data_IF_860493008679
#
_entry.id   IF_860493008679
#
_cell.length_a   1.000
_cell.length_b   1.000
_cell.length_c   1.000
_cell.angle_alpha   90.00
_cell.angle_beta   90.00
_cell.angle_gamma   90.00
#
_symmetry.space_group_name_H-M   'P 1'
#
loop_
_entity.id
_entity.type
_entity.pdbx_description
1 polymer ?
#
# COMPACT_ATOMS: atom_id res chain seq x y z
N UNK A 1 -1.69 -10.24 -32.27
CA UNK A 1 0.38 -10.13 -32.22
C UNK A 1 0.62 -11.11 -32.63
N UNK A 2 0.49 -11.09 -33.92
CA UNK A 2 1.66 -11.46 -34.98
C UNK A 2 2.64 -10.86 -35.11
N UNK A 3 2.95 -9.87 -34.00
CA UNK A 3 4.24 -9.05 -34.59
C UNK A 3 5.21 -9.61 -33.59
N UNK A 4 4.90 -10.42 -32.05
CA UNK A 4 5.75 -10.58 -31.22
C UNK A 4 6.18 -12.50 -31.21
N UNK A 5 5.01 -12.63 -31.93
CA UNK A 5 5.31 -14.23 -32.00
C UNK A 5 6.76 -14.23 -33.46
N UNK A 6 6.32 -13.49 -34.43
CA UNK A 6 6.82 -13.56 -35.39
C UNK A 6 8.28 -12.28 -35.29
N UNK A 7 8.45 -11.82 -33.83
CA UNK A 7 9.35 -10.84 -34.21
C UNK A 7 10.68 -11.66 -34.02
N UNK A 8 11.98 -11.11 -34.84
CA UNK A 8 13.37 -11.39 -35.44
C UNK A 8 14.30 -10.85 -34.23
N UNK A 9 13.83 -10.12 -33.56
CA UNK A 9 14.71 -9.70 -32.56
C UNK A 9 14.16 -10.86 -31.05
N UNK A 10 15.62 -11.33 -30.85
CA UNK A 10 15.79 -12.84 -29.61
C UNK A 10 15.35 -11.45 -28.45
N UNK A 11 15.75 -10.83 -28.21
CA UNK A 11 15.44 -10.00 -27.07
C UNK A 11 13.79 -9.97 -27.01
N UNK A 12 13.07 -9.45 -28.08
CA UNK A 12 11.68 -9.38 -27.85
C UNK A 12 10.86 -10.36 -28.12
N UNK A 13 11.22 -11.45 -27.95
CA UNK A 13 10.91 -13.09 -28.16
C UNK A 13 11.31 -13.23 -26.61
N UNK A 14 12.38 -13.37 -26.07
CA UNK A 14 12.38 -13.68 -24.76
C UNK A 14 11.61 -12.98 -24.16
N UNK A 15 11.96 -11.39 -23.93
CA UNK A 15 10.86 -10.79 -22.82
C UNK A 15 10.03 -10.71 -23.00
N UNK A 16 9.17 -11.16 -24.13
CA UNK A 16 7.24 -11.21 -23.93
C UNK A 16 7.41 -12.84 -24.02
N UNK A 17 7.92 -13.29 -24.27
CA UNK A 17 8.11 -15.22 -24.03
C UNK A 17 8.30 -16.09 -22.87
N UNK A 18 7.92 -14.50 -21.69
CA UNK A 18 8.56 -15.15 -20.46
C UNK A 18 6.87 -15.74 -19.47
N UNK A 19 7.04 -16.70 -19.06
CA UNK A 19 6.06 -17.66 -18.15
C UNK A 19 5.66 -16.56 -17.32
N UNK A 20 6.49 -15.59 -16.65
CA UNK A 20 6.50 -14.69 -15.86
C UNK A 20 4.84 -13.52 -16.13
N UNK A 21 5.09 -13.09 -17.54
CA UNK A 21 3.96 -12.19 -18.47
C UNK A 21 2.72 -12.73 -18.68
N UNK A 22 1.94 -12.14 -17.54
CA UNK A 22 0.45 -12.46 -17.60
C UNK A 22 0.11 -11.41 -18.17
N UNK A 23 -1.21 -11.94 -19.45
CA UNK A 23 -1.64 -11.14 -20.63
C UNK A 23 -2.82 -11.08 -20.61
N UNK A 24 -3.63 -10.09 -20.46
CA UNK A 24 -5.00 -10.05 -20.53
C UNK A 24 -5.35 -9.63 -21.59
N UNK A 25 -6.56 -10.50 -22.26
CA UNK A 25 -6.62 -10.75 -23.94
C UNK A 25 -7.54 -10.05 -24.01
N UNK A 26 -8.18 -9.29 -25.79
CA UNK A 26 -9.54 -8.70 -25.38
C UNK A 26 -10.38 -9.53 -25.89
N UNK A 27 -12.13 -9.57 -25.22
CA UNK A 27 -13.00 -11.09 -24.99
C UNK A 27 -13.49 -11.02 -26.08
N UNK A 28 -13.61 -10.39 -27.27
CA UNK A 28 -14.00 -10.87 -28.71
C UNK A 28 -12.78 -11.39 -29.36
N UNK A 29 -11.47 -10.80 -29.16
CA UNK A 29 -10.25 -11.05 -30.26
C UNK A 29 -9.61 -11.44 -29.68
N UNK A 30 -9.39 -13.04 -29.18
CA UNK A 30 -8.22 -13.59 -28.83
C UNK A 30 -6.69 -13.62 -28.90
N UNK A 31 -6.30 -12.24 -30.18
CA UNK A 31 -4.81 -12.50 -30.63
C UNK A 31 -4.77 -11.22 -30.19
N UNK A 32 -5.54 -9.91 -29.28
CA UNK A 32 -5.25 -8.93 -29.27
C UNK A 32 -4.98 -8.27 -27.66
N UNK A 33 -4.16 -7.86 -27.82
CA UNK A 33 -3.71 -8.38 -25.88
C UNK A 33 -4.21 -6.81 -25.40
N UNK A 34 -4.81 -6.46 -24.27
CA UNK A 34 -4.76 -5.37 -23.57
C UNK A 34 -4.07 -5.08 -22.56
N UNK A 35 -3.39 -6.02 -21.68
CA UNK A 35 -2.74 -5.55 -20.84
C UNK A 35 -1.86 -6.60 -20.55
N UNK A 36 -0.77 -6.13 -20.33
CA UNK A 36 0.29 -7.23 -19.95
C UNK A 36 1.05 -6.67 -18.73
N UNK A 37 1.40 -7.91 -17.34
CA UNK A 37 2.08 -7.80 -16.46
C UNK A 37 2.77 -8.56 -15.92
N UNK A 38 4.44 -8.19 -15.40
CA UNK A 38 5.17 -9.29 -14.99
C UNK A 38 4.68 -9.60 -13.76
N UNK A 39 4.52 -10.69 -13.22
CA UNK A 39 4.21 -11.30 -11.97
C UNK A 39 4.82 -10.83 -11.10
N UNK A 40 4.86 -10.58 -9.62
CA UNK A 40 5.57 -10.47 -8.89
C UNK A 40 5.63 -11.30 -7.85
N UNK A 41 4.51 -12.68 -8.09
CA UNK A 41 5.25 -13.71 -7.58
C UNK A 41 6.73 -14.49 -7.20
N UNK A 42 6.91 -14.29 -6.14
CA UNK A 42 8.39 -15.29 -6.18
C UNK A 42 8.23 -16.30 -7.02
N UNK A 43 9.33 -16.65 -7.82
CA UNK A 43 9.42 -18.17 -8.52
C UNK A 43 9.65 -19.59 -7.83
N UNK A 44 9.87 -19.07 -6.50
CA UNK A 44 10.48 -19.78 -5.34
C UNK A 44 9.00 -20.12 -4.55
N UNK A 45 9.01 -21.37 -4.41
CA UNK A 45 7.49 -21.67 -3.31
C UNK A 45 8.67 -21.23 -1.85
N UNK A 46 7.75 -20.95 -0.98
CA UNK A 46 8.01 -20.53 -0.08
C UNK A 46 8.72 -21.83 0.96
N UNK A 47 9.98 -21.79 1.56
CA UNK A 47 10.35 -22.78 2.13
C UNK A 47 9.53 -23.12 3.42
N UNK A 48 8.77 -23.92 3.92
CA UNK A 48 7.82 -24.50 4.93
C UNK A 48 8.61 -24.88 5.53
N UNK A 49 9.74 -24.42 6.70
CA UNK A 49 10.19 -24.90 7.76
C UNK A 49 9.74 -25.66 8.73
N UNK A 50 10.12 -27.12 8.15
CA UNK A 50 8.58 -28.09 9.40
C UNK A 50 8.87 -28.18 10.79
N UNK A 51 8.32 -27.08 11.49
CA UNK A 51 7.78 -27.46 12.98
C UNK A 51 7.83 -28.33 13.26
N UNK A 52 8.58 -29.55 13.73
CA UNK A 52 8.51 -30.53 14.19
C UNK A 52 9.55 -31.96 14.47
N UNK A 53 10.37 -31.42 15.43
CA UNK A 53 10.90 -32.87 16.18
C UNK A 53 12.10 -32.29 17.41
N UNK A 54 10.84 -32.05 18.62
CA UNK A 54 11.96 -32.15 19.66
C UNK A 54 12.29 -33.71 19.87
N UNK A 55 13.25 -33.47 20.11
CA UNK A 55 13.75 -35.23 20.55
C UNK A 55 13.64 -34.87 22.40
N UNK A 56 12.55 -36.06 22.51
CA UNK A 56 12.75 -36.25 23.81
C UNK A 56 13.63 -37.10 23.98
N UNK A 57 14.53 -36.65 25.32
CA UNK A 57 15.33 -37.54 25.93
C UNK A 57 14.47 -38.13 26.48
N UNK A 58 14.33 -39.47 26.26
CA UNK A 58 13.81 -40.65 27.30
C UNK A 58 15.06 -41.78 27.63
N UNK A 59 16.03 -42.37 28.22
CA UNK A 59 16.86 -42.96 28.33
C UNK A 59 15.54 -44.37 28.60
N UNK A 60 16.01 -45.25 28.01
CA UNK A 60 15.57 -46.45 28.02
C UNK A 60 16.34 -47.74 27.86
N UNK A 61 17.13 -48.31 28.53
CA UNK A 61 17.87 -49.64 28.25
C UNK A 61 17.04 -50.56 27.65
N UNK A 62 17.78 -51.35 26.70
CA UNK A 62 17.55 -52.75 26.13
C UNK A 62 18.04 -53.29 24.28
N UNK A 63 19.31 -54.13 24.51
CA UNK A 63 19.81 -54.04 23.59
C UNK A 63 19.10 -55.11 22.37
N UNK A 64 19.81 -55.06 21.36
CA UNK A 64 19.80 -56.00 20.09
C UNK A 64 18.36 -55.22 18.50
N UNK A 65 18.77 -55.74 17.60
CA UNK A 65 19.93 -55.79 16.62
C UNK A 65 19.26 -55.23 15.12
N UNK A 66 20.24 -55.04 14.44
CA UNK A 66 20.55 -55.49 13.28
C UNK A 66 20.18 -54.43 11.65
N UNK A 67 20.55 -54.59 10.64
CA UNK A 67 20.97 -53.47 10.14
C UNK A 67 20.18 -53.44 9.02
N UNK A 68 19.94 -52.25 7.86
CA UNK A 68 20.01 -52.11 7.02
C UNK A 68 18.75 -52.50 5.67
N UNK A 69 17.98 -51.45 4.83
CA UNK A 69 17.86 -51.84 3.61
C UNK A 69 16.81 -53.03 3.03
N UNK A 70 15.72 -51.50 2.31
CA UNK A 70 15.12 -52.36 1.48
C UNK A 70 13.85 -52.55 1.12
N UNK A 71 13.57 -51.28 0.15
CA UNK A 71 12.21 -50.92 -0.96
C UNK A 71 10.68 -50.40 -0.66
N UNK A 72 10.35 -50.13 -1.81
CA UNK A 72 9.06 -49.52 -1.93
C UNK A 72 7.86 -50.30 -1.40
N UNK A 73 6.54 -49.67 -0.86
CA UNK A 73 5.66 -49.90 -1.49
C UNK A 73 4.84 -48.55 -1.65
N UNK A 74 4.37 -48.42 -3.34
CA UNK A 74 3.12 -47.37 -3.27
C UNK A 74 1.71 -48.19 -2.99
N UNK A 75 0.44 -47.67 -2.94
CA UNK A 75 -0.27 -47.56 -2.92
C UNK A 75 -1.19 -48.57 -1.29
N UNK A 76 -2.22 -47.30 -1.25
CA UNK A 76 -3.43 -47.38 -2.25
C UNK A 76 -4.63 -46.61 -1.27
N UNK A 77 -5.93 -46.44 -2.09
CA UNK A 77 -7.17 -46.57 -1.33
C UNK A 77 -7.44 -44.55 -0.54
N UNK A 78 -8.28 -43.81 -1.66
CA UNK A 78 -9.06 -43.89 -2.39
C UNK A 78 -10.35 -44.15 -1.36
N UNK A 79 -11.29 -43.24 -1.31
CA UNK A 79 -12.92 -43.43 -1.26
C UNK A 79 -13.72 -42.48 -1.44
N UNK A 80 -14.19 -42.22 -2.44
CA UNK A 80 -15.67 -41.54 -3.10
C UNK A 80 -15.93 -40.72 -2.38
N UNK A 81 -16.34 -39.40 -2.92
CA UNK A 81 -17.67 -38.75 -3.18
C UNK A 81 -18.75 -38.84 -3.13
N UNK A 82 -19.90 -38.05 -1.71
CA UNK A 82 -21.07 -38.06 -2.04
C UNK A 82 -21.37 -36.59 -2.82
N UNK A 83 -22.27 -36.71 -3.84
CA UNK A 83 -22.55 -35.43 -4.68
C UNK A 83 -24.04 -35.37 -3.80
N UNK A 84 -23.94 -33.65 -3.61
CA UNK A 84 -25.33 -32.90 -2.82
C UNK A 84 -25.29 -32.15 -3.82
N UNK A 85 -26.17 -32.15 -5.12
CA UNK A 85 -26.52 -30.76 -6.19
C UNK A 85 -27.27 -29.62 -5.17
N UNK A 86 -26.97 -28.57 -5.13
CA UNK A 86 -27.96 -27.06 -4.75
C UNK A 86 -27.12 -26.33 -4.15
N UNK A 87 -26.13 -25.42 -4.86
CA UNK A 87 -25.37 -24.00 -4.63
C UNK A 87 -25.01 -23.84 -5.63
N UNK A 88 -25.98 -22.82 -6.47
CA UNK A 88 -25.31 -21.90 -6.99
C UNK A 88 -24.23 -20.82 -7.04
N UNK A 89 -23.32 -21.33 -7.77
CA UNK A 89 -21.81 -20.27 -7.62
C UNK A 89 -22.16 -19.21 -8.32
N UNK A 90 -22.74 -18.30 -7.10
CA UNK A 90 -23.27 -16.60 -7.85
C UNK A 90 -21.14 -16.80 -8.06
N UNK A 91 -21.23 -16.22 -9.67
CA UNK A 91 -20.15 -15.97 -10.05
C UNK A 91 -19.09 -15.49 -9.39
N UNK A 92 -17.68 -15.77 -9.26
CA UNK A 92 -16.90 -15.35 -9.09
C UNK A 92 -16.60 -13.91 -10.44
N UNK A 93 -17.13 -13.13 -10.08
CA UNK A 93 -17.03 -12.02 -10.84
C UNK A 93 -15.70 -11.88 -11.31
N UNK A 94 -15.06 -11.97 -11.84
CA UNK A 94 -13.92 -11.84 -13.00
C UNK A 94 -12.70 -10.91 -11.95
N UNK A 95 -11.95 -11.34 -11.04
CA UNK A 95 -10.86 -10.53 -10.56
C UNK A 95 -10.05 -9.89 -12.02
N UNK A 96 -11.09 -9.14 -12.35
CA UNK A 96 -10.68 -8.32 -13.67
C UNK A 96 -9.21 -8.02 -13.14
N UNK A 97 -7.99 -8.57 -13.90
CA UNK A 97 -6.83 -8.49 -13.51
C UNK A 97 -6.37 -6.78 -13.28
N UNK A 98 -6.71 -6.34 -12.16
CA UNK A 98 -6.33 -4.52 -12.37
C UNK A 98 -4.68 -4.59 -12.27
N UNK A 99 -4.70 -3.94 -13.60
CA UNK A 99 -3.35 -3.53 -14.25
C UNK A 99 -2.48 -2.59 -13.35
N UNK A 100 -1.19 -2.73 -13.62
CA UNK A 100 -0.41 -1.82 -12.77
C UNK A 100 -0.99 -0.43 -12.38
N UNK A 101 -1.36 0.11 -13.41
CA UNK A 101 -2.20 1.42 -13.45
C UNK A 101 -3.39 1.67 -12.35
N UNK A 102 -4.02 0.98 -12.45
CA UNK A 102 -5.38 0.52 -11.59
C UNK A 102 -4.54 0.13 -10.10
N UNK A 103 -3.80 -0.41 -9.79
CA UNK A 103 -3.49 -0.64 -8.76
C UNK A 103 -2.96 0.49 -7.78
N UNK A 104 -2.06 0.98 -8.75
CA UNK A 104 -1.15 2.46 -8.58
C UNK A 104 -1.94 3.70 -8.10
N UNK A 105 -3.19 3.50 -8.66
CA UNK A 105 -4.64 4.86 -8.27
C UNK A 105 -4.81 4.47 -7.16
N UNK A 106 -5.24 2.81 -7.27
CA UNK A 106 -5.81 2.36 -6.11
C UNK A 106 -4.51 2.60 -4.65
N UNK A 107 -3.17 2.37 -4.56
CA UNK A 107 -2.58 2.64 -3.59
C UNK A 107 -2.08 4.10 -3.41
N UNK A 108 -2.29 5.03 -4.36
CA UNK A 108 -2.69 6.35 -4.15
C UNK A 108 -3.65 6.98 -3.39
N UNK A 109 -5.18 6.32 -3.54
CA UNK A 109 -6.18 6.77 -2.59
C UNK A 109 -5.99 6.35 -1.33
N UNK A 110 -5.25 4.94 -1.24
CA UNK A 110 -4.96 4.97 -0.06
C UNK A 110 -4.19 5.32 0.86
N UNK A 111 -3.21 6.04 0.62
CA UNK A 111 -2.47 6.88 1.05
C UNK A 111 -2.55 7.77 1.05
N UNK A 112 -3.88 8.91 0.23
CA UNK A 112 -4.75 9.81 0.42
C UNK A 112 -5.36 10.04 1.46
N UNK A 113 -6.50 8.91 1.55
CA UNK A 113 -7.50 9.01 2.27
C UNK A 113 -6.37 8.46 4.28
N UNK A 114 -5.65 7.87 4.10
CA UNK A 114 -4.73 7.80 5.17
C UNK A 114 -4.34 9.16 5.89
N UNK A 115 -3.48 10.00 5.11
CA UNK A 115 -2.96 11.39 5.32
C UNK A 115 -4.08 12.18 5.78
N UNK A 116 -5.40 12.33 4.94
CA UNK A 116 -6.50 12.80 5.16
C UNK A 116 -7.19 12.18 6.46
N UNK A 117 -6.93 11.17 7.17
CA UNK A 117 -8.03 11.15 8.24
C UNK A 117 -8.18 11.51 9.76
N UNK A 118 -9.07 11.69 10.49
CA UNK A 118 -9.44 13.28 11.22
C UNK A 118 -8.78 13.41 12.11
N UNK A 119 -7.74 12.30 12.87
CA UNK A 119 -6.78 12.25 13.83
C UNK A 119 -5.24 12.53 13.32
N UNK A 120 -5.03 12.81 11.85
CA UNK A 120 -4.15 13.55 11.24
C UNK A 120 -3.51 14.61 10.66
N UNK A 121 -2.47 15.43 11.68
CA UNK A 121 -2.28 17.00 11.73
C UNK A 121 -1.16 16.53 10.36
N UNK A 122 -1.54 17.27 9.27
CA UNK A 122 -0.51 17.56 7.62
C UNK A 122 0.33 18.62 8.51
N UNK A 123 1.58 18.21 7.77
CA UNK A 123 2.51 19.17 7.72
C UNK A 123 4.04 19.25 6.73
N UNK A 124 3.70 20.30 6.14
CA UNK A 124 4.28 19.89 4.57
C UNK A 124 5.53 20.52 4.36
N UNK A 125 6.73 19.71 4.38
CA UNK A 125 7.91 20.21 3.82
C UNK A 125 8.62 20.38 2.23
N UNK A 126 8.83 21.65 1.75
CA UNK A 126 8.72 21.40 0.43
C UNK A 126 10.49 21.81 0.01
N UNK A 127 11.01 20.72 -0.45
CA UNK A 127 12.52 20.60 -0.82
C UNK A 127 12.54 21.72 -2.45
N UNK A 128 13.16 22.67 -2.28
CA UNK A 128 13.91 23.20 -3.31
C UNK A 128 15.17 22.73 -3.82
N UNK A 129 15.35 22.51 -5.06
CA UNK A 129 16.80 22.35 -5.85
C UNK A 129 17.36 23.69 -6.33
N UNK A 130 18.00 24.28 -5.38
CA UNK A 130 18.83 24.88 -5.56
C UNK A 130 19.47 25.57 -7.12
N UNK A 131 20.43 24.50 -7.37
CA UNK A 131 20.49 24.55 -8.98
C UNK A 131 20.32 23.32 -10.04
N UNK A 132 20.63 23.58 -11.49
CA UNK A 132 20.09 21.97 -12.16
C UNK A 132 21.54 21.17 -12.27
N UNK A 133 23.03 21.94 -11.85
CA UNK A 133 24.31 21.54 -12.29
C UNK A 133 24.50 20.61 -11.26
N UNK A 134 24.35 20.22 -9.98
CA UNK A 134 24.71 19.77 -8.39
C UNK A 134 25.93 20.36 -8.57
N UNK A 135 25.95 21.59 -8.53
CA UNK A 135 27.14 22.16 -7.73
C UNK A 135 26.97 23.04 -6.46
N UNK A 136 27.49 22.62 -5.17
CA UNK A 136 27.55 23.01 -4.13
C UNK A 136 27.93 24.41 -4.55
N UNK A 137 26.54 25.07 -3.30
CA UNK A 137 27.07 26.56 -3.50
C UNK A 137 26.86 27.52 -4.78
N UNK A 138 25.96 26.84 -5.32
CA UNK A 138 25.76 27.71 -6.57
C UNK A 138 24.24 27.72 -6.34
N UNK A 139 23.62 29.10 -6.50
CA UNK A 139 22.00 29.27 -6.82
C UNK A 139 22.04 29.72 -8.37
N UNK A 140 20.43 28.74 -8.98
CA UNK A 140 20.19 29.80 -9.91
C UNK A 140 18.70 29.81 -9.26
N UNK A 141 18.81 30.79 -10.08
CA UNK A 141 17.57 31.97 -9.44
C UNK A 141 16.41 31.44 -10.28
N UNK A 142 16.30 31.31 -11.36
CA UNK A 142 15.50 31.16 -12.65
C UNK A 142 15.15 29.49 -12.57
N UNK A 143 15.72 28.51 -11.84
CA UNK A 143 15.54 27.44 -11.50
C UNK A 143 14.63 26.98 -10.20
N UNK A 144 15.20 28.29 -9.29
CA UNK A 144 14.07 27.92 -8.18
C UNK A 144 12.68 28.81 -8.04
N UNK A 145 12.83 29.94 -8.88
CA UNK A 145 11.65 30.55 -9.38
C UNK A 145 10.79 29.88 -9.86
N UNK A 146 11.18 29.09 -10.74
CA UNK A 146 10.03 28.05 -11.51
C UNK A 146 9.57 27.39 -10.13
N UNK A 147 10.51 26.52 -9.52
CA UNK A 147 9.95 25.81 -8.32
C UNK A 147 9.32 26.80 -7.19
N UNK A 148 9.21 27.54 -7.12
CA UNK A 148 8.09 28.79 -6.29
C UNK A 148 7.12 28.30 -6.73
N UNK A 149 7.13 28.76 -8.52
CA UNK A 149 5.62 29.15 -8.97
C UNK A 149 4.96 27.79 -8.77
N UNK A 150 5.72 26.68 -9.24
CA UNK A 150 5.23 25.28 -9.45
C UNK A 150 4.82 24.89 -8.14
N UNK A 151 4.85 25.10 -6.97
CA UNK A 151 4.83 24.71 -5.63
C UNK A 151 3.85 26.04 -5.11
N UNK A 152 3.42 26.90 -5.72
CA UNK A 152 2.40 28.11 -5.36
C UNK A 152 3.24 28.56 -3.78
N UNK A 153 4.27 28.61 -3.76
CA UNK A 153 4.69 29.02 -2.18
C UNK A 153 4.39 30.19 -1.97
N UNK A 154 4.60 31.41 -2.70
CA UNK A 154 4.22 32.47 -2.41
C UNK A 154 2.60 32.82 -2.25
N UNK A 155 1.72 32.55 -3.28
CA UNK A 155 0.54 32.28 -3.13
C UNK A 155 -0.35 32.43 -2.03
N UNK A 156 0.30 30.51 -1.31
CA UNK A 156 0.03 29.84 -0.06
C UNK A 156 0.34 31.27 0.99
N UNK A 157 1.83 32.02 0.93
CA UNK A 157 2.10 32.63 1.84
C UNK A 157 1.39 33.76 1.80
N UNK A 158 1.01 34.37 0.97
CA UNK A 158 0.04 35.85 0.96
C UNK A 158 -1.10 35.07 1.52
N UNK A 159 -2.02 34.33 0.99
CA UNK A 159 -3.43 33.42 1.99
C UNK A 159 -3.39 33.26 2.82
N UNK A 160 -2.21 32.39 3.65
CA UNK A 160 -1.70 32.49 4.60
C UNK A 160 -1.68 33.80 5.90
N UNK A 161 -1.21 34.83 5.07
CA UNK A 161 -0.87 36.68 5.77
C UNK A 161 -2.51 37.05 5.51
N UNK A 162 -3.36 36.95 4.49
CA UNK A 162 -4.28 37.24 4.79
C UNK A 162 -5.64 36.38 5.43
N UNK A 163 -5.32 35.48 5.80
CA UNK A 163 -6.31 34.71 6.60
C UNK A 163 -5.88 35.69 8.20
N UNK A 164 -7.07 35.94 8.99
CA UNK A 164 -6.89 36.78 10.38
C UNK A 164 -6.51 35.88 10.95
N UNK A 165 -6.85 34.58 11.13
CA UNK A 165 -6.33 33.44 12.11
C UNK A 165 -5.55 32.56 11.11
N UNK A 166 -4.35 31.87 12.06
CA UNK A 166 -3.57 30.80 11.56
C UNK A 166 -3.86 29.61 12.52
N UNK A 167 -4.93 29.17 13.31
CA UNK A 167 -5.21 28.26 14.34
C UNK A 167 -6.76 28.14 14.39
N UNK A 168 -7.18 27.22 13.36
CA UNK A 168 -8.81 26.51 14.09
C UNK A 168 -9.14 25.75 14.72
N UNK A 169 -9.91 25.67 15.68
CA UNK A 169 -10.21 24.49 16.65
C UNK A 169 -10.86 24.56 16.83
N UNK A 170 -11.76 23.45 16.90
CA UNK A 170 -12.98 22.99 17.56
C UNK A 170 -13.66 23.41 18.96
N UNK A 171 -14.75 23.57 19.63
CA UNK A 171 -15.06 24.08 20.55
C UNK A 171 -14.86 23.27 21.95
N UNK A 172 -14.77 22.21 21.59
CA UNK A 172 -14.76 21.16 22.40
C UNK A 172 -13.02 20.49 22.85
N UNK A 173 -12.40 20.97 21.56
CA UNK A 173 -10.85 20.79 21.64
C UNK A 173 -10.05 21.80 22.42
N UNK A 174 -10.26 23.29 22.07
CA UNK A 174 -9.58 24.06 22.73
C UNK A 174 -10.59 24.45 24.27
N UNK A 175 -11.60 23.86 24.75
CA UNK A 175 -11.84 23.79 26.18
C UNK A 175 -10.96 22.59 26.56
N UNK A 176 -11.12 21.49 26.01
CA UNK A 176 -9.90 20.33 26.50
C UNK A 176 -8.35 21.32 26.56
N UNK A 177 -7.96 21.79 25.87
CA UNK A 177 -6.62 22.51 25.76
C UNK A 177 -6.30 23.77 26.69
N UNK A 178 -6.92 24.29 26.99
CA UNK A 178 -7.56 25.43 28.31
C UNK A 178 -7.00 24.71 29.53
N UNK A 179 -7.54 23.52 29.65
CA UNK A 179 -7.82 23.15 30.95
C UNK A 179 -8.93 23.41 31.95
N UNK A 180 -9.99 24.02 31.46
CA UNK A 180 -10.67 24.82 32.26
C UNK A 180 -11.42 23.64 33.17
N UNK A 181 -11.03 23.68 34.22
CA UNK A 181 -11.98 22.38 35.20
C UNK A 181 -12.81 22.59 36.16
N UNK A 182 -12.93 24.25 35.90
CA UNK A 182 -14.27 24.70 35.99
C UNK A 182 -15.54 24.00 35.72
N UNK A 183 -16.58 23.26 36.48
CA UNK A 183 -17.67 22.86 36.59
C UNK A 183 -18.85 23.92 36.14
N UNK A 184 -18.76 23.62 34.56
CA UNK A 184 -19.35 25.15 33.71
C UNK A 184 -20.50 24.03 33.18
N UNK A 185 -21.81 24.65 33.52
CA UNK A 185 -22.60 23.96 32.45
C UNK A 185 -23.10 25.10 31.69
N UNK A 186 -22.75 24.39 30.34
CA UNK A 186 -22.89 25.39 29.39
C UNK A 186 -22.73 24.73 27.96
N UNK A 187 -23.10 25.00 26.97
CA UNK A 187 -22.56 24.86 25.33
C UNK A 187 -21.31 24.93 25.24
N UNK A 188 -20.46 24.35 24.67
CA UNK A 188 -19.11 24.14 24.15
C UNK A 188 -18.40 26.23 23.70
N UNK A 189 -19.82 26.47 23.40
CA UNK A 189 -19.55 27.87 22.55
C UNK A 189 -19.59 28.87 24.09
N UNK A 190 -20.56 28.40 24.90
CA UNK A 190 -20.62 29.38 25.78
C UNK A 190 -19.27 29.22 26.82
N UNK A 191 -18.49 28.23 27.10
CA UNK A 191 -17.64 27.81 27.66
C UNK A 191 -16.16 28.43 27.18
N UNK A 192 -15.92 28.39 25.57
CA UNK A 192 -14.95 28.92 25.38
C UNK A 192 -15.05 30.68 25.27
N UNK A 193 -16.31 30.89 25.00
CA UNK A 193 -16.63 32.70 25.20
C UNK A 193 -16.01 33.00 26.78
N UNK A 194 -16.45 32.49 27.43
CA UNK A 194 -16.32 32.51 29.01
C UNK A 194 -14.26 32.33 29.10
N UNK A 195 -13.80 31.63 28.57
CA UNK A 195 -12.34 31.37 29.15
C UNK A 195 -11.67 32.26 28.49
N UNK A 196 -12.31 32.74 27.14
CA UNK A 196 -11.73 33.96 26.31
C UNK A 196 -12.15 35.33 26.74
N UNK A 197 -12.63 35.59 27.90
CA UNK A 197 -12.77 36.60 28.22
C UNK A 197 -12.62 36.93 29.89
N UNK A 198 -12.47 35.45 30.07
CA UNK A 198 -11.47 35.30 31.78
C UNK A 198 -9.85 35.75 31.46
N UNK A 199 -9.20 34.83 30.26
CA UNK A 199 -7.36 35.35 29.82
C UNK A 199 -7.84 36.58 29.36
N UNK A 200 -8.84 37.29 28.55
CA UNK A 200 -8.29 38.17 28.20
C UNK A 200 -6.65 38.46 27.25
N UNK A 201 -7.10 37.59 26.46
CA UNK A 201 -6.07 37.62 25.16
C UNK A 201 -6.01 38.51 23.80
N UNK A 202 -5.06 38.95 23.36
CA UNK A 202 -5.02 40.19 22.79
C UNK A 202 -5.62 40.15 21.55
#
# INVERSE_FOLDING_TARGET
>A
MNLISSTKSDFVGQLFGQEALQTVVHPQEKTTIMQAQVSSKPLRKPSVMRKGRTPKLTMKFGAEDDEEAGVSDSNENAEKAKATKGGKKRGDKDQAQQGAAAQFLSSIDNVTKSLSAPNTNSYFVMCLKPNDRRIANQFDSKCVRTQLQTFGIAEISQRLRNADFSIFLPFGEFVALAESEQILVGSEKEKVEMVVDARRWP
#
